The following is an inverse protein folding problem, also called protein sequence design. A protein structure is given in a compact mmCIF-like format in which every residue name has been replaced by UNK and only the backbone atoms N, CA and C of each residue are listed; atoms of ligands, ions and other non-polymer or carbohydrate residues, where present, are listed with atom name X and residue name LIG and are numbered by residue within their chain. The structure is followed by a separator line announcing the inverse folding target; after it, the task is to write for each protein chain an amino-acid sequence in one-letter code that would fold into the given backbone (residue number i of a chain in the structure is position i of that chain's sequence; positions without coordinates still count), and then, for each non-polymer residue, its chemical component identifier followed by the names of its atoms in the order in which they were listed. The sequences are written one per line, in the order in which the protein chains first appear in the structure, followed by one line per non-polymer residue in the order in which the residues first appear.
data_IF_203249030982
#
_entry.id   IF_203249030982
#
_cell.length_a   1.000
_cell.length_b   1.000
_cell.length_c   1.000
_cell.angle_alpha   90.00
_cell.angle_beta   90.00
_cell.angle_gamma   90.00
#
_symmetry.space_group_name_H-M   'P 1'
#
loop_
_entity.id
_entity.type
_entity.pdbx_description
1 polymer ?
#
# COMPACT_ATOMS: atom_id res chain seq x y z
N UNK A 1 -5.30 17.40 4.36
CA UNK A 1 -5.68 15.80 5.56
C UNK A 1 -4.73 15.34 6.08
N UNK A 2 -4.42 15.44 7.54
CA UNK A 2 -3.49 14.82 8.21
C UNK A 2 -3.76 12.84 8.28
N UNK A 3 -5.16 12.49 8.37
CA UNK A 3 -4.96 11.16 7.69
C UNK A 3 -4.79 10.93 6.59
N UNK A 4 -4.90 9.90 6.21
CA UNK A 4 -4.86 8.98 4.79
C UNK A 4 -4.58 7.39 4.94
N UNK A 5 -3.86 6.74 3.75
CA UNK A 5 -4.10 5.53 3.49
C UNK A 5 -3.28 5.03 2.64
N UNK A 6 -2.32 3.74 2.45
CA UNK A 6 -1.84 2.98 1.05
C UNK A 6 -2.77 2.12 0.55
N UNK A 7 -3.04 2.09 -0.56
CA UNK A 7 -3.42 1.17 -1.32
C UNK A 7 -2.85 -0.12 -2.04
N UNK A 8 -2.56 -1.34 -1.65
CA UNK A 8 -1.58 -1.93 -2.21
C UNK A 8 -2.29 -2.69 -3.70
N UNK A 9 -2.05 -2.89 -4.75
CA UNK A 9 -2.82 -4.07 -5.85
C UNK A 9 -1.71 -4.86 -6.81
N UNK A 10 -2.33 -5.55 -7.44
CA UNK A 10 -1.43 -5.91 -8.42
C UNK A 10 -1.24 -5.24 -9.55
N UNK A 11 -0.57 -5.32 -9.85
CA UNK A 11 0.23 -4.02 -10.66
C UNK A 11 -0.47 -3.81 -11.79
N UNK A 12 -0.44 -2.57 -12.20
CA UNK A 12 -1.54 -2.39 -12.98
C UNK A 12 -3.01 -1.85 -12.76
N UNK A 13 -3.46 -2.29 -11.41
CA UNK A 13 -4.62 -2.41 -11.10
C UNK A 13 -4.22 -0.87 -10.20
N UNK A 14 -5.41 0.38 -10.75
CA UNK A 14 -5.73 1.70 -10.39
C UNK A 14 -6.33 1.69 -9.60
N UNK A 15 -7.52 0.63 -8.86
CA UNK A 15 -8.62 0.82 -8.32
C UNK A 15 -8.60 0.80 -7.01
N UNK A 16 -9.06 1.75 -6.01
CA UNK A 16 -9.41 1.82 -4.73
C UNK A 16 -10.13 1.09 -4.29
N UNK A 17 -10.20 -0.59 -4.05
CA UNK A 17 -11.24 -1.07 -3.61
C UNK A 17 -10.92 -1.53 -1.65
N UNK A 18 -9.62 -0.94 -1.48
CA UNK A 18 -9.58 -1.05 -0.04
C UNK A 18 -8.47 -0.73 0.55
N UNK A 19 -8.09 -0.35 1.53
CA UNK A 19 -6.96 0.01 2.00
C UNK A 19 -6.29 -1.09 2.69
N UNK A 20 -4.45 -0.87 2.17
CA UNK A 20 -4.04 -2.11 2.89
C UNK A 20 -3.76 -1.12 4.30
N UNK A 21 -3.04 0.45 4.43
CA UNK A 21 -2.52 0.19 5.63
C UNK A 21 -3.05 1.95 6.26
N UNK A 22 -3.78 1.93 7.28
CA UNK A 22 -4.27 3.91 7.42
C UNK A 22 -3.39 4.35 8.97
N UNK A 23 -3.82 5.76 8.65
CA UNK A 23 -3.57 6.00 9.68
C UNK A 23 -4.55 7.75 10.23
N UNK A 24 -4.67 7.89 11.41
CA UNK A 24 -5.04 9.06 11.86
C UNK A 24 -4.44 10.73 11.37
N UNK A 25 -3.18 10.65 11.79
CA UNK A 25 -2.43 11.43 11.65
C UNK A 25 -0.49 11.51 11.14
N UNK A 26 -0.28 12.80 11.17
CA UNK A 26 1.04 12.85 10.56
C UNK A 26 2.24 12.50 11.90
N UNK A 27 3.33 12.30 11.32
CA UNK A 27 4.19 11.80 12.28
C UNK A 27 4.24 10.60 12.65
N UNK A 28 3.30 9.58 12.11
CA UNK A 28 2.85 8.19 12.98
C UNK A 28 3.76 7.46 11.70
N UNK A 29 4.98 6.14 12.69
CA UNK A 29 5.66 5.21 11.81
C UNK A 29 4.64 3.69 12.02
N UNK A 30 3.99 2.97 10.90
CA UNK A 30 3.25 2.22 11.37
C UNK A 30 3.71 1.10 10.21
N UNK A 31 3.66 0.35 10.83
CA UNK A 31 4.15 -1.64 9.63
C UNK A 31 2.66 -2.18 9.96
N UNK A 32 2.45 -2.63 8.64
CA UNK A 32 1.71 -3.63 8.05
C UNK A 32 2.32 -4.95 7.43
N UNK A 33 1.72 -5.93 7.40
CA UNK A 33 1.90 -6.63 6.29
C UNK A 33 0.97 -7.49 5.29
N UNK A 34 0.89 -7.67 4.09
CA UNK A 34 -0.31 -8.60 3.90
C UNK A 34 0.39 -9.38 2.64
N UNK A 35 -0.39 -10.41 2.46
CA UNK A 35 -0.27 -11.37 1.16
C UNK A 35 -1.06 -11.03 0.21
N UNK A 36 -0.41 -10.79 -1.33
CA UNK A 36 -1.19 -10.40 -2.40
C UNK A 36 -0.48 -11.48 -3.46
N UNK A 37 -1.19 -11.12 -4.84
CA UNK A 37 -0.87 -11.33 -6.31
C UNK A 37 -0.43 -10.20 -6.63
N UNK A 38 0.31 -10.47 -7.51
CA UNK A 38 1.31 -9.68 -8.44
C UNK A 38 1.08 -9.84 -9.71
N UNK A 39 1.23 -8.82 -10.91
CA UNK A 39 0.84 -9.47 -11.83
C UNK A 39 1.96 -10.02 -12.27
N UNK A 40 1.69 -10.58 -14.13
CA UNK A 40 2.81 -11.12 -14.34
C UNK A 40 4.06 -10.52 -15.20
N UNK A 41 3.94 -9.48 -14.38
CA UNK A 41 5.67 -8.61 -14.68
C UNK A 41 6.37 -8.64 -12.98
N UNK A 42 5.59 -9.16 -12.32
CA UNK A 42 5.93 -9.05 -10.58
C UNK A 42 6.45 -7.67 -10.01
N UNK A 43 4.99 -7.04 -10.63
CA UNK A 43 4.90 -5.50 -9.99
C UNK A 43 3.29 -5.27 -9.47
N UNK A 44 4.03 -4.63 -8.21
CA UNK A 44 2.34 -4.11 -7.58
C UNK A 44 2.24 -2.64 -7.87
N UNK A 45 1.14 -2.03 -7.78
CA UNK A 45 0.88 -0.68 -7.62
C UNK A 45 0.47 -0.16 -6.49
N UNK A 46 1.22 0.93 -5.75
CA UNK A 46 0.62 1.54 -4.99
C UNK A 46 0.22 2.88 -5.08
N UNK A 47 -1.52 3.29 -4.26
CA UNK A 47 -1.99 4.16 -4.46
C UNK A 47 -2.07 4.60 -2.91
N UNK A 48 -1.94 5.97 -2.74
CA UNK A 48 -1.86 7.22 -1.67
C UNK A 48 -2.64 8.15 -1.67
N UNK A 49 -3.97 8.07 -0.72
CA UNK A 49 -4.92 9.24 -0.72
C UNK A 49 -5.08 9.55 0.46
N UNK A 50 -6.30 10.00 0.92
CA UNK A 50 -6.60 11.22 1.72
C UNK A 50 -5.37 12.38 2.03
N UNK A 51 -5.78 13.23 1.33
CA UNK A 51 -5.49 14.45 2.29
C UNK A 51 -4.11 15.25 2.17
N UNK A 52 -2.85 14.06 1.62
CA UNK A 52 -1.74 14.78 1.57
C UNK A 52 -0.55 13.62 1.17
N UNK A 53 0.76 13.46 1.22
CA UNK A 53 1.89 12.69 0.79
C UNK A 53 2.33 12.04 2.03
N UNK A 54 2.61 10.77 2.07
CA UNK A 54 3.24 9.66 2.88
C UNK A 54 4.79 9.26 2.04
N UNK A 55 5.62 8.41 2.99
CA UNK A 55 6.52 8.16 2.24
C UNK A 55 6.42 6.69 2.87
N UNK A 56 6.88 5.32 2.42
CA UNK A 56 6.75 4.34 1.99
C UNK A 56 8.09 3.31 2.22
N UNK A 57 7.91 2.13 2.54
CA UNK A 57 8.71 1.22 2.23
C UNK A 57 8.10 -0.40 2.22
N UNK A 58 8.53 -1.03 1.04
CA UNK A 58 8.43 -2.16 0.89
C UNK A 58 9.41 -3.17 1.29
N UNK A 59 9.05 -4.15 2.26
CA UNK A 59 9.62 -5.05 2.82
C UNK A 59 8.97 -6.63 2.26
N UNK A 60 10.28 -7.40 1.06
CA UNK A 60 9.45 -8.96 0.89
C UNK A 60 9.19 -9.87 1.53
N UNK A 61 8.48 -10.55 2.53
CA UNK A 61 9.07 -11.58 3.18
C UNK A 61 8.87 -12.74 2.36
N UNK A 62 8.21 -13.14 1.07
CA UNK A 62 8.53 -14.25 0.43
C UNK A 62 7.33 -14.16 -0.63
N UNK A 63 7.92 -15.33 -1.83
CA UNK A 63 6.89 -15.70 -2.76
C UNK A 63 6.52 -17.19 -2.30
N UNK A 64 5.42 -17.15 -3.00
CA UNK A 64 4.40 -18.29 -2.71
C UNK A 64 3.91 -18.60 -4.03
N UNK A 65 3.71 -20.12 -4.85
CA UNK A 65 3.52 -20.58 -6.14
C UNK A 65 2.23 -21.51 -5.31
#
# INVERSE_FOLDING_TARGET
GTFGYLAINPGGNTVEGASTINWSAAGLTIANGVTLTLNTTRQLTVICNGGGSTQFLIDIAGYYL
#
